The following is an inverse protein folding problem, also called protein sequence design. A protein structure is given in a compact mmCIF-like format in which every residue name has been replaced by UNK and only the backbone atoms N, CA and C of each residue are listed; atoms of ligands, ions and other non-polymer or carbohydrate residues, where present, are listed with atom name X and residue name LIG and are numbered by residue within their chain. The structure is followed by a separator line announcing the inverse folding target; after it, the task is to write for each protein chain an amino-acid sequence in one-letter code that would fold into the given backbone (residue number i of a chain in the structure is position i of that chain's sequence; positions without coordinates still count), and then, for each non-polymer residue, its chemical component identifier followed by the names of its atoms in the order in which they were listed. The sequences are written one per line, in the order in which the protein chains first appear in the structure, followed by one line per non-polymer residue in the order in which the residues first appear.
data_IF_219814555684
#
_entry.id   IF_219814555684
#
_cell.length_a   1.000
_cell.length_b   1.000
_cell.length_c   1.000
_cell.angle_alpha   90.00
_cell.angle_beta   90.00
_cell.angle_gamma   90.00
#
_symmetry.space_group_name_H-M   'P 1'
#
loop_
_entity.id
_entity.type
_entity.pdbx_description
1 polymer ?
#
# COMPACT_ATOMS: atom_id res chain seq x y z
N UNK A 1 -49.81 30.18 -2.72
CA UNK A 1 -49.14 29.68 -1.73
C UNK A 1 -48.90 28.31 -2.07
N UNK A 2 -48.62 27.56 -3.47
CA UNK A 2 -48.12 25.74 -3.52
C UNK A 2 -46.95 25.36 -2.81
N UNK A 3 -46.85 24.73 -2.04
CA UNK A 3 -45.39 24.44 -1.17
C UNK A 3 -45.17 23.28 -2.26
N UNK A 4 -43.12 23.50 -2.56
CA UNK A 4 -42.52 22.88 -2.96
C UNK A 4 -42.88 21.58 -2.63
N UNK A 5 -42.86 20.27 -3.09
CA UNK A 5 -43.28 19.21 -2.96
C UNK A 5 -42.81 18.23 -4.53
N UNK A 6 -41.63 18.97 -4.81
CA UNK A 6 -40.87 18.04 -6.21
C UNK A 6 -39.53 17.81 -6.03
N UNK A 7 -38.84 16.75 -5.03
CA UNK A 7 -37.35 16.36 -4.81
C UNK A 7 -37.56 15.11 -4.37
N UNK A 8 -38.02 14.05 -3.84
CA UNK A 8 -37.70 12.89 -4.13
C UNK A 8 -38.15 12.32 -4.92
N UNK A 9 -37.29 12.26 -5.82
CA UNK A 9 -37.65 11.06 -7.07
C UNK A 9 -37.00 9.42 -6.98
N UNK A 10 -37.90 9.15 -6.41
CA UNK A 10 -38.00 7.44 -6.07
C UNK A 10 -36.99 6.65 -6.90
N UNK A 11 -37.18 6.98 -8.19
CA UNK A 11 -35.75 6.55 -9.58
C UNK A 11 -34.26 6.98 -8.87
N UNK A 12 -34.61 8.00 -8.01
CA UNK A 12 -32.64 8.07 -7.91
C UNK A 12 -32.18 7.44 -6.28
N UNK A 13 -33.39 7.31 -5.59
CA UNK A 13 -33.37 6.03 -4.49
C UNK A 13 -33.04 4.76 -5.24
N UNK A 14 -33.80 4.29 -5.92
CA UNK A 14 -33.75 2.67 -6.79
C UNK A 14 -32.61 2.87 -7.08
N UNK A 15 -31.82 3.58 -8.27
CA UNK A 15 -30.28 3.98 -9.00
C UNK A 15 -29.43 4.08 -7.76
N UNK A 16 -29.29 4.70 -7.09
CA UNK A 16 -28.63 4.78 -6.07
C UNK A 16 -28.36 3.32 -4.72
N UNK A 17 -29.34 2.78 -4.87
CA UNK A 17 -29.47 1.27 -4.49
C UNK A 17 -28.91 0.28 -5.32
N UNK A 18 -29.47 0.36 -6.61
CA UNK A 18 -28.39 -0.30 -7.35
C UNK A 18 -27.12 -0.67 -7.57
N UNK A 19 -26.41 0.82 -7.84
CA UNK A 19 -25.44 1.38 -8.03
C UNK A 19 -24.42 1.12 -6.67
N UNK A 20 -24.79 1.12 -5.30
CA UNK A 20 -24.15 0.94 -4.06
C UNK A 20 -23.84 -0.55 -3.55
N UNK A 21 -24.89 -1.52 -4.61
CA UNK A 21 -24.93 -3.08 -4.28
C UNK A 21 -23.93 -3.57 -5.26
N UNK A 22 -23.69 -2.15 -6.40
CA UNK A 22 -22.67 -2.67 -7.62
C UNK A 22 -21.19 -2.02 -7.21
N UNK A 23 -21.82 -1.20 -6.46
CA UNK A 23 -19.88 -0.69 -6.08
C UNK A 23 -19.04 -1.70 -5.19
N UNK A 24 -17.65 -1.66 -6.10
CA UNK A 24 -16.37 -2.03 -5.98
C UNK A 24 -15.17 -1.26 -5.74
N UNK A 25 -14.36 -1.81 -4.89
CA UNK A 25 -13.21 -1.17 -4.48
C UNK A 25 -11.94 -1.30 -6.01
N UNK A 26 -12.42 -2.77 -6.66
CA UNK A 26 -11.37 -3.34 -7.66
C UNK A 26 -10.42 -2.41 -7.52
N UNK A 27 -9.62 -1.70 -8.60
CA UNK A 27 -8.52 -1.25 -8.86
C UNK A 27 -7.92 0.02 -8.08
N UNK A 28 -8.94 0.84 -7.73
CA UNK A 28 -9.40 1.96 -7.31
C UNK A 28 -8.62 1.88 -5.66
N UNK A 29 -8.23 3.28 -5.34
CA UNK A 29 -7.99 3.51 -3.86
C UNK A 29 -8.86 3.67 -2.97
N UNK A 30 -8.85 3.53 -1.85
CA UNK A 30 -10.16 3.02 -0.76
C UNK A 30 -10.89 4.22 -0.65
N UNK A 31 -9.72 5.46 -0.28
CA UNK A 31 -10.20 6.87 -0.47
C UNK A 31 -11.36 7.26 -1.94
N UNK A 32 -11.24 6.99 -3.13
CA UNK A 32 -11.62 7.15 -3.83
C UNK A 32 -13.39 6.24 -3.84
N UNK A 33 -12.81 5.07 -3.53
CA UNK A 33 -14.15 4.07 -3.73
C UNK A 33 -14.85 4.56 -2.15
N UNK A 34 -14.52 5.26 -1.38
CA UNK A 34 -15.02 6.14 -0.19
C UNK A 34 -16.54 6.91 -0.54
N UNK A 35 -15.46 7.90 -1.15
CA UNK A 35 -15.79 9.07 -1.89
C UNK A 35 -17.37 8.78 -2.94
N UNK A 36 -16.98 7.87 -3.81
CA UNK A 36 -18.34 6.96 -4.28
C UNK A 36 -19.80 6.67 -3.49
N UNK A 37 -19.05 5.75 -2.40
CA UNK A 37 -19.66 5.29 -1.65
C UNK A 37 -20.83 6.50 -0.86
N UNK A 38 -20.27 7.01 -0.25
CA UNK A 38 -20.81 8.39 0.54
C UNK A 38 -21.75 8.84 -0.65
N UNK A 39 -21.36 9.53 -1.81
CA UNK A 39 -21.75 10.03 -2.49
C UNK A 39 -23.10 9.20 -2.48
N UNK A 40 -23.32 7.86 -2.65
CA UNK A 40 -24.85 7.45 -3.00
C UNK A 40 -25.66 6.84 -1.55
N UNK A 41 -25.02 7.07 -0.38
CA UNK A 41 -25.65 6.74 1.14
C UNK A 41 -26.49 8.37 1.03
N UNK A 42 -26.43 9.03 0.05
CA UNK A 42 -26.88 10.28 0.41
C UNK A 42 -28.02 10.41 0.07
N UNK A 43 -28.29 9.47 -1.19
CA UNK A 43 -29.90 9.58 -1.56
C UNK A 43 -30.72 8.05 -1.02
N UNK A 44 -30.09 7.41 0.15
CA UNK A 44 -30.58 5.76 0.94
C UNK A 44 -30.57 6.17 2.15
N UNK A 45 -31.83 6.31 2.88
CA UNK A 45 -31.88 5.86 4.19
C UNK A 45 -31.50 4.54 4.66
N UNK A 46 -30.54 4.86 5.15
CA UNK A 46 -29.75 3.27 5.73
C UNK A 46 -29.00 3.62 7.23
N UNK A 47 -28.82 2.23 7.57
CA UNK A 47 -29.06 2.29 8.98
C UNK A 47 -27.15 2.24 9.05
N UNK A 48 -26.68 2.80 10.43
CA UNK A 48 -25.20 2.46 9.82
C UNK A 48 -24.34 1.37 9.94
N UNK A 49 -25.36 0.37 10.66
CA UNK A 49 -24.46 -1.01 9.94
C UNK A 49 -24.80 -1.37 8.85
N UNK A 50 -25.87 -1.33 8.40
CA UNK A 50 -26.10 -1.53 6.74
C UNK A 50 -25.05 -0.80 5.98
N UNK A 51 -24.54 0.54 6.17
CA UNK A 51 -23.60 0.82 5.30
C UNK A 51 -22.35 0.53 6.00
N UNK A 52 -21.91 0.12 6.77
CA UNK A 52 -20.82 -0.73 7.05
C UNK A 52 -20.61 -1.74 6.08
N UNK A 53 -21.61 -2.88 6.44
CA UNK A 53 -21.38 -4.07 6.23
C UNK A 53 -21.51 -4.00 4.65
N UNK A 54 -22.29 -3.08 3.59
CA UNK A 54 -22.32 -2.38 2.43
C UNK A 54 -21.06 -2.07 1.82
N UNK A 55 -20.56 -1.53 3.15
CA UNK A 55 -18.93 -1.38 2.37
C UNK A 55 -17.96 -2.05 2.71
N UNK A 56 -18.05 -2.51 3.85
CA UNK A 56 -17.00 -3.75 3.69
C UNK A 56 -17.08 -4.37 2.70
N UNK A 57 -18.05 -5.09 2.20
CA UNK A 57 -18.53 -6.24 1.06
C UNK A 57 -18.05 -5.58 -0.22
N UNK A 58 -17.62 -4.42 -0.60
CA UNK A 58 -17.06 -3.66 -1.66
C UNK A 58 -15.25 -3.42 -1.41
N UNK A 59 -14.56 -3.77 -0.33
CA UNK A 59 -13.31 -3.46 -0.03
C UNK A 59 -12.48 -4.92 -1.16
N UNK A 60 -11.31 -4.85 -1.28
CA UNK A 60 -10.53 -5.81 -1.80
C UNK A 60 -10.23 -6.52 -0.35
N UNK A 61 -10.10 -7.50 -0.64
CA UNK A 61 -9.52 -8.86 -0.19
C UNK A 61 -8.42 -8.21 1.16
N UNK A 62 -7.37 -8.36 0.78
CA UNK A 62 -6.43 -7.55 1.22
C UNK A 62 -6.36 -6.57 2.26
N UNK A 63 -7.13 -5.92 2.05
CA UNK A 63 -8.03 -4.66 2.90
C UNK A 63 -8.33 -5.05 3.96
N UNK A 64 -9.51 -5.90 3.75
CA UNK A 64 -10.56 -6.68 4.49
C UNK A 64 -9.52 -7.83 5.75
N UNK A 65 -8.29 -8.25 5.38
CA UNK A 65 -7.66 -9.22 5.83
C UNK A 65 -7.06 -8.40 6.71
N UNK A 66 -6.87 -7.65 6.27
CA UNK A 66 -5.91 -6.58 7.86
C UNK A 66 -6.70 -5.65 8.51
N UNK A 67 -7.84 -5.16 7.85
CA UNK A 67 -8.90 -4.57 9.10
C UNK A 67 -8.92 -5.54 10.27
N UNK A 68 -9.26 -7.23 9.78
CA UNK A 68 -9.69 -8.12 10.73
C UNK A 68 -8.41 -8.39 11.78
N UNK A 69 -7.29 -7.93 11.49
CA UNK A 69 -6.21 -8.17 12.76
C UNK A 69 -6.60 -7.11 13.76
N UNK A 70 -7.25 -5.72 13.50
CA UNK A 70 -7.56 -4.84 14.27
C UNK A 70 -8.91 -4.69 14.92
N UNK A 71 -9.47 -3.84 16.35
CA UNK A 71 -10.77 -3.08 16.04
C UNK A 71 -11.01 -2.49 15.76
N UNK A 72 -11.69 -2.65 14.59
CA UNK A 72 -12.18 -1.50 14.31
C UNK A 72 -13.16 -0.87 14.64
N UNK A 73 -13.74 0.67 14.01
CA UNK A 73 -14.93 1.01 14.81
C UNK A 73 -16.19 0.61 14.25
N UNK A 74 -17.17 0.77 14.84
CA UNK A 74 -18.53 0.47 14.54
C UNK A 74 -19.62 1.72 13.75
N UNK A 75 -18.90 2.33 13.99
CA UNK A 75 -19.30 3.45 12.91
C UNK A 75 -18.48 3.74 11.43
N UNK A 76 -19.50 4.11 10.48
CA UNK A 76 -19.20 4.08 9.12
C UNK A 76 -18.29 5.04 9.34
N UNK A 77 -17.63 6.40 9.56
CA UNK A 77 -16.78 7.28 9.24
C UNK A 77 -15.22 6.51 9.81
N UNK A 78 -15.43 5.95 11.22
CA UNK A 78 -14.40 5.77 11.62
C UNK A 78 -13.90 3.96 10.92
N UNK A 79 -15.09 3.40 10.51
CA UNK A 79 -14.27 2.35 9.40
C UNK A 79 -14.01 2.37 8.01
N UNK A 80 -14.74 3.62 7.37
CA UNK A 80 -13.61 3.71 6.48
C UNK A 80 -12.27 4.69 6.38
N UNK A 81 -12.08 5.41 7.72
CA UNK A 81 -10.41 5.97 7.92
C UNK A 81 -9.83 4.86 8.26
N UNK A 82 -10.21 3.78 8.97
CA UNK A 82 -9.53 2.80 9.41
C UNK A 82 -9.20 2.03 7.82
N UNK A 83 -9.70 1.83 7.39
CA UNK A 83 -9.83 1.22 5.54
C UNK A 83 -9.05 2.32 4.78
N UNK A 84 -8.90 3.53 5.14
CA UNK A 84 -8.25 4.41 4.06
C UNK A 84 -6.57 3.85 4.84
N UNK A 85 -6.66 3.92 6.22
CA UNK A 85 -5.51 4.00 6.45
C UNK A 85 -4.62 2.52 6.20
N UNK A 86 -5.39 1.53 6.32
CA UNK A 86 -4.48 0.46 5.86
C UNK A 86 -4.55 0.22 4.47
N UNK A 87 -5.08 0.70 3.45
CA UNK A 87 -4.75 0.68 2.01
C UNK A 87 -2.99 1.89 1.21
N UNK A 88 -3.39 2.98 2.69
CA UNK A 88 -2.15 3.37 2.69
C UNK A 88 -0.73 2.65 3.06
N UNK A 89 -0.98 2.24 3.66
CA UNK A 89 0.14 1.06 4.59
C UNK A 89 0.62 0.38 3.60
N UNK A 90 -0.23 -0.56 3.08
CA UNK A 90 -0.26 -1.80 2.09
C UNK A 90 0.54 -0.87 0.68
N UNK A 91 -0.24 0.04 0.40
CA UNK A 91 0.20 0.85 -0.80
C UNK A 91 1.46 1.29 -0.79
N UNK A 92 2.25 1.96 0.75
CA UNK A 92 3.62 2.20 0.76
C UNK A 92 4.93 0.88 0.68
N UNK A 93 3.86 -0.28 1.64
CA UNK A 93 5.02 -1.35 1.59
C UNK A 93 5.04 -2.04 0.39
N UNK A 94 3.99 -2.19 -0.66
CA UNK A 94 4.24 -2.55 -1.90
C UNK A 94 5.18 -1.76 -2.65
N UNK A 95 5.77 -0.67 -3.03
CA UNK A 95 6.32 0.59 -3.12
C UNK A 95 7.75 -0.07 -3.08
N UNK A 96 7.76 -0.11 -1.58
CA UNK A 96 9.25 -0.16 -0.58
C UNK A 96 9.85 -1.55 -1.39
N UNK A 97 8.90 -2.59 -0.96
CA UNK A 97 9.11 -3.75 -2.24
C UNK A 97 10.01 -3.61 -3.17
N UNK A 98 9.01 -2.59 -4.50
CA UNK A 98 9.59 -2.35 -5.44
C UNK A 98 10.65 -2.35 -5.74
N UNK A 99 11.14 -0.98 -4.94
CA UNK A 99 12.41 -0.22 -4.90
C UNK A 99 13.52 -0.75 -4.34
N UNK A 100 13.49 -2.01 -3.47
CA UNK A 100 14.20 -2.91 -3.12
C UNK A 100 15.06 -3.52 -4.38
N UNK A 101 13.65 -4.34 -5.05
CA UNK A 101 13.64 -5.52 -5.96
C UNK A 101 14.47 -4.00 -7.48
N UNK A 102 14.51 -2.89 -7.69
CA UNK A 102 14.92 -2.43 -8.43
C UNK A 102 16.69 -1.97 -8.15
N UNK A 103 16.67 -1.86 -6.52
CA UNK A 103 18.13 -1.32 -6.26
C UNK A 103 18.87 -2.26 -6.29
N UNK A 104 18.76 -3.65 -5.83
CA UNK A 104 19.05 -5.25 -6.18
C UNK A 104 19.86 -5.48 -7.15
N UNK A 105 18.87 -5.18 -8.52
CA UNK A 105 18.71 -5.70 -9.89
C UNK A 105 20.26 -4.43 -10.17
N UNK A 106 20.51 -3.66 -9.53
CA UNK A 106 21.47 -2.47 -10.05
C UNK A 106 22.81 -2.86 -9.68
N UNK A 107 22.77 -3.51 -8.44
CA UNK A 107 24.11 -3.81 -7.90
C UNK A 107 24.99 -5.21 -9.10
N UNK A 108 23.82 -6.05 -9.74
CA UNK A 108 24.82 -7.02 -10.09
C UNK A 108 24.75 -6.69 -11.70
N UNK A 109 24.67 -5.77 -12.65
CA UNK A 109 24.76 -5.28 -13.82
C UNK A 109 26.16 -4.66 -14.55
N UNK A 110 26.99 -4.40 -13.26
CA UNK A 110 28.56 -4.25 -13.80
C UNK A 110 29.95 -4.73 -13.25
N UNK A 111 30.11 -6.01 -12.93
CA UNK A 111 30.93 -6.58 -12.59
C UNK A 111 31.37 -7.63 -13.93
N UNK A 112 31.97 -7.09 -14.65
CA UNK A 112 33.04 -7.48 -15.66
C UNK A 112 33.77 -9.24 -15.21
N UNK A 113 33.10 -10.61 -14.82
CA UNK A 113 33.60 -11.56 -14.52
C UNK A 113 34.98 -11.77 -15.31
N UNK A 114 36.06 -11.17 -14.87
CA UNK A 114 37.68 -11.81 -15.36
C UNK A 114 37.91 -12.58 -14.27
N UNK A 115 37.70 -13.91 -14.56
CA UNK A 115 38.57 -14.62 -13.87
C UNK A 115 39.59 -14.97 -12.74
N UNK A 116 38.86 -14.85 -11.10
CA UNK A 116 40.03 -16.44 -11.10
C UNK A 116 39.27 -16.72 -9.62
N UNK A 117 38.40 -17.71 -9.20
CA UNK A 117 38.07 -17.87 -7.55
C UNK A 117 39.32 -18.70 -7.22
N UNK A 118 40.09 -17.89 -6.50
CA UNK A 118 41.25 -18.20 -5.45
C UNK A 118 40.89 -17.91 -4.17
N UNK A 119 40.10 -18.57 -3.41
CA UNK A 119 40.08 -18.48 -1.83
C UNK A 119 40.50 -18.83 -1.01
N UNK A 120 41.33 -17.46 -0.14
CA UNK A 120 41.32 -17.85 1.51
C UNK A 120 43.05 -18.05 1.65
N UNK A 121 43.84 -17.22 1.16
CA UNK A 121 45.05 -16.74 2.55
C UNK A 121 44.85 -16.20 3.34
N UNK A 122 44.54 -16.49 4.63
CA UNK A 122 44.61 -15.90 6.09
C UNK A 122 46.26 -15.56 6.36
N UNK A 123 45.92 -14.25 6.73
CA UNK A 123 47.56 -13.71 7.12
C UNK A 123 48.44 -14.36 8.33
N UNK A 124 49.27 -14.68 7.81
CA UNK A 124 50.29 -15.53 8.72
C UNK A 124 51.42 -14.70 8.38
N UNK A 125 51.45 -13.43 9.80
CA UNK A 125 52.12 -12.62 9.98
C UNK A 125 53.56 -13.39 10.36
N UNK A 126 54.34 -13.12 9.66
CA UNK A 126 55.70 -12.92 9.77
C UNK A 126 56.56 -12.05 9.42
N UNK A 127 57.35 -11.03 10.64
CA UNK A 127 58.08 -10.36 10.51
C UNK A 127 59.52 -11.02 10.40
N UNK A 128 60.25 -10.35 9.25
CA UNK A 128 61.61 -10.06 9.41
C UNK A 128 61.95 -8.53 8.71
N UNK A 129 62.06 -8.18 9.37
CA UNK A 129 63.36 -6.77 8.84
C UNK A 129 64.77 -7.01 8.26
N UNK A 130 64.61 -6.72 6.94
CA UNK A 130 66.06 -5.93 6.70
C UNK A 130 66.26 -4.74 5.94
N UNK A 131 66.29 -3.92 5.84
CA UNK A 131 66.54 -2.59 5.33
C UNK A 131 67.24 -2.27 4.05
N UNK A 132 66.46 -2.01 3.12
CA UNK A 132 67.06 -1.28 2.22
C UNK A 132 67.47 0.16 1.77
N UNK A 133 68.53 0.55 1.52
CA UNK A 133 69.02 1.87 0.63
C UNK A 133 70.49 2.61 1.23
N UNK A 134 70.70 2.60 0.40
CA UNK A 134 71.96 3.95 -0.32
C UNK A 134 73.08 4.32 1.14
N UNK A 135 73.81 5.29 0.28
CA UNK A 135 73.99 6.36 -0.54
C UNK A 135 75.79 6.54 -0.67
N UNK A 136 76.10 6.90 -1.53
CA UNK A 136 77.55 7.19 -2.26
C UNK A 136 78.04 7.70 -0.92
N UNK A 137 79.66 8.11 -0.92
CA UNK A 137 80.20 8.50 -0.26
C UNK A 137 81.02 9.79 -1.05
N UNK A 138 81.34 10.77 -0.35
CA UNK A 138 82.58 11.67 -0.80
C UNK A 138 82.81 12.17 0.29
#
# INVERSE_FOLDING_TARGET
EEFAKVFDDPQRAQTANDAIRALKQGDSSVTMYASEFRRLIMDLDWNEAACVSQFSEGLNESVLDTLALFQTPTDLEGYINAAITVDARLTRRKEEKLRKRRGTQRIISTIPITEKTEYMQVDSAQRTVTQAERVLWF
#
